data_IF_736413013946
#
_entry.id   IF_736413013946
#
_cell.length_a   1.000
_cell.length_b   1.000
_cell.length_c   1.000
_cell.angle_alpha   90.00
_cell.angle_beta   90.00
_cell.angle_gamma   90.00
#
_symmetry.space_group_name_H-M   'P 1'
#
loop_
_entity.id
_entity.type
_entity.pdbx_description
1 polymer ?
#
# COMPACT_ATOMS: atom_id res chain seq x y z
N UNK A 1 -9.11 4.27 -10.84
CA UNK A 1 -8.82 3.13 -10.69
C UNK A 1 -8.40 2.26 -9.64
N UNK A 2 -9.29 1.21 -8.52
CA UNK A 2 -9.18 0.55 -7.78
C UNK A 2 -8.78 -0.82 -8.03
N UNK A 3 -7.74 -1.10 -7.54
CA UNK A 3 -7.01 -2.27 -7.46
C UNK A 3 -6.71 -2.73 -5.69
N UNK A 4 -7.40 -3.82 -5.26
CA UNK A 4 -7.26 -4.59 -4.19
C UNK A 4 -6.10 -5.40 -4.57
N UNK A 5 -4.82 -5.13 -3.45
CA UNK A 5 -4.02 -5.99 -3.31
C UNK A 5 -3.85 -6.84 -2.22
N UNK A 6 -4.12 -8.06 -2.43
CA UNK A 6 -4.99 -9.33 -2.15
C UNK A 6 -3.80 -10.18 -1.51
N UNK A 7 -3.92 -11.36 -0.16
CA UNK A 7 -3.39 -12.63 0.65
C UNK A 7 -1.43 -12.40 -0.27
N UNK A 8 -1.80 -12.28 -1.72
CA UNK A 8 -0.53 -12.85 -2.39
C UNK A 8 0.73 -11.93 -2.04
N UNK A 9 0.18 -10.86 -1.55
CA UNK A 9 1.04 -9.35 -1.20
C UNK A 9 2.70 -9.83 -1.26
N UNK A 10 3.35 -9.93 -1.39
CA UNK A 10 5.25 -9.90 -1.19
C UNK A 10 5.50 -9.12 -0.80
N UNK A 11 5.19 -7.60 -0.61
CA UNK A 11 5.73 -6.57 -0.11
C UNK A 11 7.08 -6.26 -0.89
N UNK A 12 7.11 -6.42 -2.60
CA UNK A 12 8.22 -5.93 -3.05
C UNK A 12 8.10 -4.44 -3.27
N UNK A 13 6.61 -3.86 -2.96
CA UNK A 13 6.59 -2.29 -3.11
C UNK A 13 6.73 -1.73 -4.21
N UNK A 14 6.32 -2.34 -5.30
CA UNK A 14 6.10 -2.25 -6.89
C UNK A 14 5.16 -0.95 -6.98
N UNK A 15 4.26 -2.03 -6.25
CA UNK A 15 2.47 -0.74 -5.90
C UNK A 15 2.61 0.54 -5.56
N UNK A 16 3.77 1.07 -4.73
CA UNK A 16 3.87 1.66 -4.25
C UNK A 16 3.67 3.81 -4.95
N UNK A 17 4.66 3.38 -5.47
CA UNK A 17 5.02 3.77 -6.65
C UNK A 17 4.05 4.28 -8.06
N UNK A 18 3.41 3.44 -8.14
CA UNK A 18 2.38 3.43 -9.18
C UNK A 18 0.85 3.43 -8.65
N UNK A 19 0.69 3.56 -7.20
CA UNK A 19 -0.87 4.40 -6.46
C UNK A 19 -0.92 6.05 -6.70
N UNK A 20 -1.95 6.67 -7.42
CA UNK A 20 -2.28 7.96 -8.00
C UNK A 20 -2.52 8.44 -6.54
N UNK A 21 -3.21 7.58 -5.60
CA UNK A 21 -3.75 8.42 -4.29
C UNK A 21 -3.07 7.94 -2.96
N UNK A 22 -1.78 7.41 -3.28
CA UNK A 22 -0.26 7.67 -2.33
C UNK A 22 -1.17 6.33 -1.03
N UNK A 23 -1.70 5.37 -0.94
CA UNK A 23 -2.66 5.10 -0.12
C UNK A 23 -2.16 3.51 0.00
N UNK A 24 -0.78 3.24 -0.66
CA UNK A 24 0.00 1.72 -0.36
C UNK A 24 1.34 2.44 0.22
N UNK A 25 1.91 1.89 1.71
CA UNK A 25 2.79 1.95 2.37
C UNK A 25 3.24 0.35 2.44
N UNK A 26 4.62 0.85 2.80
CA UNK A 26 5.80 -0.82 2.79
C UNK A 26 5.18 -1.30 4.16
N UNK A 27 5.71 -2.66 4.65
CA UNK A 27 5.61 -3.19 5.28
C UNK A 27 6.60 -2.68 6.82
N UNK A 28 5.72 -2.74 7.51
CA UNK A 28 6.21 -1.94 8.74
C UNK A 28 5.99 -0.21 9.26
N UNK A 29 5.38 0.44 7.95
CA UNK A 29 4.94 1.32 8.25
C UNK A 29 3.47 1.57 8.97
N UNK A 30 3.31 1.89 10.44
CA UNK A 30 2.17 1.89 11.03
C UNK A 30 1.17 2.93 10.34
N UNK A 31 -0.15 2.43 9.54
CA UNK A 31 -0.96 3.74 9.20
C UNK A 31 -1.55 3.92 10.53
N UNK A 32 -1.24 5.64 10.22
CA UNK A 32 -1.92 6.21 11.66
C UNK A 32 -3.49 6.90 11.26
N UNK A 33 -4.46 6.10 11.43
CA UNK A 33 -5.56 6.35 11.03
C UNK A 33 -6.16 7.33 12.72
N UNK A 34 -5.83 8.85 11.94
CA UNK A 34 -6.29 9.84 12.71
C UNK A 34 -6.10 9.76 14.41
N UNK A 35 -4.78 10.74 14.11
CA UNK A 35 -4.51 11.38 15.91
C UNK A 35 -4.21 12.70 15.43
#
# INVERSE_FOLDING_TARGET
MSVVITDECISCNACEAECPNNAIYGAGVSYIYGT
#
